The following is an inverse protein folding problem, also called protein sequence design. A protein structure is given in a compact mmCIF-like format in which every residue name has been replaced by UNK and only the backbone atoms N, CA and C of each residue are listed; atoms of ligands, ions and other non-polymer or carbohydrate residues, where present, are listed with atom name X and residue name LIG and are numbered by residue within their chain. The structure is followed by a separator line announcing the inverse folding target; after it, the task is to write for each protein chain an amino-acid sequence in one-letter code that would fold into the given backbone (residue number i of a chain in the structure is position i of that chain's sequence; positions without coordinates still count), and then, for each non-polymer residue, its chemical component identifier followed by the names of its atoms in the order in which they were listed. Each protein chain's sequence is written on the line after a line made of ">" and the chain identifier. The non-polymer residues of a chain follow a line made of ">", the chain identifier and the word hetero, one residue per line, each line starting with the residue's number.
data_IF_161204411102
#
_entry.id   IF_161204411102
#
_cell.length_a   1.000
_cell.length_b   1.000
_cell.length_c   1.000
_cell.angle_alpha   90.00
_cell.angle_beta   90.00
_cell.angle_gamma   90.00
#
_symmetry.space_group_name_H-M   'P 1'
#
loop_
_entity.id
_entity.type
_entity.pdbx_description
1 polymer ?
#
# COMPACT_ATOMS: atom_id res chain seq x y z
N UNK A 1 7.77 18.72 72.70
CA UNK A 1 8.40 17.55 72.41
C UNK A 1 7.68 17.06 70.80
N UNK A 2 8.16 16.75 69.87
CA UNK A 2 8.35 15.95 68.34
C UNK A 2 6.90 16.13 67.62
N UNK A 3 6.35 16.04 66.62
CA UNK A 3 6.94 16.35 65.06
C UNK A 3 6.68 17.16 64.30
N UNK A 4 7.63 18.33 63.71
CA UNK A 4 6.75 18.67 62.39
C UNK A 4 8.48 19.10 61.51
N UNK A 5 8.48 18.63 61.17
CA UNK A 5 9.17 18.15 59.74
C UNK A 5 9.73 16.86 58.92
N UNK A 6 8.99 16.64 58.11
CA UNK A 6 9.23 16.20 56.74
C UNK A 6 7.91 16.03 55.58
N UNK A 7 8.22 17.10 55.14
CA UNK A 7 7.58 17.67 54.28
C UNK A 7 8.02 18.88 53.39
N UNK A 8 9.88 18.12 53.31
CA UNK A 8 10.47 18.65 52.11
C UNK A 8 9.99 17.48 50.91
N UNK A 9 9.66 18.08 50.26
CA UNK A 9 9.19 17.46 48.74
C UNK A 9 10.71 17.97 47.94
N UNK A 10 11.43 16.69 48.12
CA UNK A 10 12.53 16.69 46.78
C UNK A 10 12.12 17.29 45.58
N UNK A 11 13.02 18.13 45.60
CA UNK A 11 13.08 19.27 44.25
C UNK A 11 13.33 18.63 43.16
N UNK A 12 14.37 17.48 43.39
CA UNK A 12 15.04 16.74 42.47
C UNK A 12 14.04 15.42 42.08
N UNK A 13 13.03 15.18 42.83
CA UNK A 13 11.94 13.66 42.26
C UNK A 13 10.95 14.70 41.34
N UNK A 14 10.37 15.75 41.65
CA UNK A 14 9.52 16.52 41.38
C UNK A 14 9.93 16.87 39.40
N UNK A 15 10.89 17.46 39.46
CA UNK A 15 12.12 17.68 38.14
C UNK A 15 11.89 16.28 37.48
N UNK A 16 12.27 15.25 38.27
CA UNK A 16 12.83 14.20 36.99
C UNK A 16 10.98 13.62 36.63
N UNK A 17 10.21 13.69 37.63
CA UNK A 17 8.98 13.22 36.92
C UNK A 17 8.31 14.30 36.05
N UNK A 18 8.41 15.48 35.95
CA UNK A 18 7.70 15.90 35.12
C UNK A 18 8.62 16.31 33.69
N UNK A 19 10.32 16.00 33.29
CA UNK A 19 11.29 15.96 32.39
C UNK A 19 10.33 15.04 31.73
N UNK A 20 10.51 13.39 32.69
CA UNK A 20 9.60 12.17 32.06
C UNK A 20 8.71 12.23 31.36
N UNK A 21 7.69 12.99 31.79
CA UNK A 21 6.54 13.15 31.20
C UNK A 21 6.29 13.60 29.77
N UNK A 22 7.58 14.97 30.15
CA UNK A 22 7.55 15.81 28.85
C UNK A 22 8.20 14.60 27.73
N UNK A 23 8.97 14.23 27.91
CA UNK A 23 9.63 13.15 26.96
C UNK A 23 8.91 12.24 26.58
N UNK A 24 7.89 11.22 27.56
CA UNK A 24 6.88 10.65 26.99
C UNK A 24 5.73 11.30 26.08
N UNK A 25 5.44 12.32 26.30
CA UNK A 25 4.58 13.19 25.52
C UNK A 25 5.31 13.60 24.08
N UNK A 26 6.26 14.23 23.87
CA UNK A 26 7.40 14.21 22.66
C UNK A 26 7.27 12.76 21.98
N UNK A 27 7.84 11.95 22.84
CA UNK A 27 7.93 10.65 22.06
C UNK A 27 6.61 10.04 21.46
N UNK A 28 5.46 10.85 21.94
CA UNK A 28 4.04 10.07 21.48
C UNK A 28 3.47 10.60 20.57
N UNK A 29 4.52 12.18 19.95
CA UNK A 29 4.36 13.30 19.21
C UNK A 29 4.96 12.80 17.51
N UNK A 30 6.14 11.83 17.85
CA UNK A 30 6.79 11.60 16.78
C UNK A 30 6.18 9.84 15.67
N UNK A 31 5.42 9.32 15.88
CA UNK A 31 4.92 8.10 16.04
C UNK A 31 4.39 8.20 14.35
N UNK A 32 3.48 8.72 13.55
CA UNK A 32 3.02 9.12 12.64
C UNK A 32 3.91 9.49 11.02
N UNK A 33 5.00 9.34 10.23
CA UNK A 33 5.45 10.20 9.39
C UNK A 33 4.52 8.97 8.69
N UNK A 34 3.83 9.72 7.79
CA UNK A 34 3.03 8.89 6.53
C UNK A 34 3.99 8.19 5.79
N UNK A 35 3.66 6.31 5.77
CA UNK A 35 4.40 5.82 4.68
C UNK A 35 4.54 6.52 3.35
N UNK A 36 5.66 6.54 3.05
CA UNK A 36 5.77 7.21 1.50
C UNK A 36 4.54 6.33 0.58
N UNK A 37 3.73 7.11 -0.22
CA UNK A 37 2.72 6.12 -0.92
C UNK A 37 3.55 5.92 -2.60
N UNK A 38 3.95 4.50 -2.89
CA UNK A 38 4.47 4.23 -4.11
C UNK A 38 3.42 4.87 -4.93
N UNK A 39 3.80 5.81 -6.08
CA UNK A 39 2.68 6.30 -7.43
C UNK A 39 3.10 5.95 -8.38
N UNK A 40 1.99 4.83 -9.25
CA UNK A 40 2.65 4.41 -10.39
C UNK A 40 1.76 5.44 -11.38
N UNK A 41 2.50 6.03 -12.07
CA UNK A 41 1.79 6.85 -13.37
C UNK A 41 1.94 6.84 -14.71
N UNK A 42 2.51 5.59 -14.95
CA UNK A 42 2.62 4.88 -15.98
C UNK A 42 3.72 3.67 -16.20
N UNK A 43 3.24 2.44 -16.27
CA UNK A 43 4.41 1.47 -16.51
C UNK A 43 3.81 0.23 -17.44
N UNK A 44 4.59 0.21 -18.62
CA UNK A 44 4.68 -0.83 -19.43
C UNK A 44 4.51 -1.65 -18.86
N UNK A 45 5.21 -2.15 -17.77
CA UNK A 45 5.92 -3.78 -17.70
C UNK A 45 7.53 -3.75 -17.14
N UNK A 46 7.51 -5.12 -17.65
CA UNK A 46 9.25 -5.67 -17.57
C UNK A 46 9.65 -6.45 -17.24
N UNK A 47 10.41 -7.34 -16.83
CA UNK A 47 11.06 -8.42 -16.26
C UNK A 47 9.65 -8.83 -14.98
N UNK A 48 9.14 -9.81 -15.19
CA UNK A 48 8.15 -10.42 -13.75
C UNK A 48 8.96 -10.45 -12.69
N UNK A 49 10.03 -10.82 -12.36
CA UNK A 49 10.66 -11.31 -11.54
C UNK A 49 11.04 -9.69 -10.30
N UNK A 50 11.37 -8.59 -11.21
CA UNK A 50 11.52 -7.12 -10.55
C UNK A 50 10.55 -6.71 -10.06
N UNK A 51 8.80 -7.14 -10.67
CA UNK A 51 7.66 -6.65 -10.03
C UNK A 51 7.61 -7.32 -9.17
N UNK A 52 7.54 -8.70 -8.99
CA UNK A 52 7.49 -9.68 -8.00
C UNK A 52 8.35 -9.23 -6.79
N UNK A 53 9.50 -8.85 -7.20
CA UNK A 53 10.47 -8.77 -6.10
C UNK A 53 9.97 -7.08 -5.15
N UNK A 54 9.69 -6.59 -5.76
CA UNK A 54 9.07 -5.17 -5.26
C UNK A 54 7.89 -5.19 -4.96
N UNK A 55 7.27 -6.02 -5.17
CA UNK A 55 5.88 -6.26 -4.94
C UNK A 55 6.11 -6.98 -3.05
N UNK A 56 7.37 -8.08 -3.20
CA UNK A 56 7.55 -8.43 -2.19
C UNK A 56 8.02 -7.41 -0.85
N UNK A 57 8.54 -6.83 -1.05
CA UNK A 57 9.23 -5.24 -0.56
C UNK A 57 8.39 -4.94 0.34
N UNK A 58 7.53 -4.06 -0.67
CA UNK A 58 6.19 -3.22 -0.51
C UNK A 58 5.31 -3.77 0.67
N UNK A 59 5.12 -5.29 0.39
CA UNK A 59 4.30 -6.16 0.99
C UNK A 59 4.77 -5.99 2.73
N UNK A 60 6.17 -6.41 2.80
CA UNK A 60 6.69 -6.43 4.08
C UNK A 60 7.14 -5.30 4.82
N UNK A 61 7.25 -3.92 3.65
CA UNK A 61 7.40 -2.71 4.49
C UNK A 61 5.81 -2.15 4.83
N UNK A 62 4.99 -2.59 4.72
CA UNK A 62 3.35 -1.99 4.81
C UNK A 62 2.90 -1.37 4.26
N UNK A 63 3.71 -0.94 2.98
CA UNK A 63 3.86 0.22 1.77
C UNK A 63 2.53 0.42 1.17
N UNK A 64 1.79 1.35 0.97
CA UNK A 64 0.59 1.41 -0.04
C UNK A 64 1.14 1.98 -1.25
N UNK A 65 -0.01 1.46 -2.71
CA UNK A 65 0.11 1.68 -4.21
C UNK A 65 -0.72 2.46 -4.39
N UNK A 66 -0.57 3.44 -4.98
CA UNK A 66 -1.46 4.14 -5.60
C UNK A 66 -1.36 3.98 -7.28
N UNK A 67 -2.32 3.90 -7.78
CA UNK A 67 -2.44 4.08 -9.31
C UNK A 67 -3.08 4.91 -9.94
N UNK A 68 -2.69 5.65 -10.68
CA UNK A 68 -2.40 7.40 -11.52
C UNK A 68 -2.13 6.90 -12.41
N UNK A 69 -2.07 6.32 -13.30
CA UNK A 69 -1.79 5.98 -14.72
C UNK A 69 -1.80 4.49 -15.16
N UNK A 70 -1.51 3.99 -16.58
CA UNK A 70 -1.38 2.95 -17.01
C UNK A 70 -0.48 1.78 -16.08
N UNK A 71 -0.58 0.80 -15.57
CA UNK A 71 0.39 -0.12 -15.35
C UNK A 71 -0.17 -1.44 -15.96
N UNK A 72 0.70 -1.81 -17.09
CA UNK A 72 0.60 -3.05 -17.88
C UNK A 72 1.13 -4.06 -17.49
N UNK A 73 1.21 -5.07 -18.03
CA UNK A 73 1.93 -6.29 -17.69
C UNK A 73 2.25 -6.81 -16.53
N UNK A 74 3.63 -7.21 -16.22
CA UNK A 74 4.29 -7.41 -15.09
C UNK A 74 4.12 -6.37 -13.91
N UNK A 75 3.91 -5.37 -14.69
CA UNK A 75 3.00 -3.71 -13.15
C UNK A 75 1.68 -4.60 -12.89
N UNK A 76 1.11 -5.19 -13.15
CA UNK A 76 -0.29 -5.72 -12.33
C UNK A 76 -0.12 -6.56 -11.50
N UNK A 77 0.95 -7.31 -11.06
CA UNK A 77 1.47 -7.94 -10.05
C UNK A 77 0.88 -6.94 -8.77
N UNK A 78 1.44 -5.49 -8.82
CA UNK A 78 0.78 -4.57 -7.94
C UNK A 78 -0.32 -4.91 -6.95
N UNK A 79 -1.35 -5.57 -8.22
CA UNK A 79 -2.85 -5.74 -7.87
C UNK A 79 -2.70 -6.93 -6.67
N UNK A 80 -1.87 -7.66 -6.59
CA UNK A 80 -1.71 -8.75 -5.33
C UNK A 80 -1.03 -8.18 -4.26
N UNK A 81 -1.30 -7.26 -3.36
CA UNK A 81 -1.07 -6.67 -2.21
C UNK A 81 -2.50 -6.49 -2.04
N UNK A 82 -2.55 -6.10 -0.68
CA UNK A 82 -4.25 -6.05 -0.07
C UNK A 82 -4.86 -5.18 -0.53
N UNK A 83 -6.02 -5.12 -0.71
CA UNK A 83 -6.76 -4.14 -1.57
C UNK A 83 -6.82 -2.89 -0.22
N UNK A 84 -6.70 -2.97 0.84
CA UNK A 84 -6.77 -1.68 1.76
C UNK A 84 -5.33 -1.28 1.76
N UNK A 85 -3.89 -1.57 1.11
CA UNK A 85 -3.26 -0.55 0.91
C UNK A 85 -2.99 -0.25 -0.94
N UNK A 86 -4.59 -0.82 -1.45
CA UNK A 86 -4.00 0.03 -3.07
C UNK A 86 -5.13 1.00 -3.09
N UNK A 87 -4.88 1.86 -3.99
CA UNK A 87 -5.64 2.88 -4.41
C UNK A 87 -6.17 2.91 -6.22
N UNK A 88 -7.21 3.54 -6.35
CA UNK A 88 -6.89 4.10 -8.07
C UNK A 88 -7.10 5.50 -7.62
N UNK A 89 -6.97 6.42 -8.84
CA UNK A 89 -7.55 7.58 -9.38
C UNK A 89 -8.14 7.21 -10.73
N UNK A 90 -9.32 8.00 -10.92
CA UNK A 90 -9.86 8.01 -12.62
C UNK A 90 -9.25 7.74 -13.61
N UNK A 91 -7.52 7.97 -13.78
CA UNK A 91 -6.80 7.49 -14.71
C UNK A 91 -5.97 6.25 -14.83
N UNK A 92 -6.21 5.67 -13.50
CA UNK A 92 -5.75 4.02 -13.56
C UNK A 92 -6.26 3.46 -15.04
N UNK A 93 -5.35 2.46 -15.67
CA UNK A 93 -6.04 1.14 -15.98
C UNK A 93 -4.97 0.04 -15.55
N UNK A 94 -5.24 -1.04 -16.09
CA UNK A 94 -4.67 -2.30 -15.89
C UNK A 94 -4.62 -2.92 -17.54
N UNK A 95 -3.49 -3.25 -17.96
CA UNK A 95 -3.39 -4.00 -19.11
C UNK A 95 -2.52 -5.82 -18.73
N UNK A 96 -3.56 -6.47 -19.16
CA UNK A 96 -3.09 -7.72 -18.81
C UNK A 96 -2.86 -8.42 -20.52
N UNK A 97 -2.11 -9.18 -20.47
CA UNK A 97 -1.45 -10.11 -21.63
C UNK A 97 -0.53 -11.27 -21.43
N UNK A 98 -0.74 -12.30 -22.22
CA UNK A 98 0.60 -13.34 -22.17
C UNK A 98 2.00 -12.80 -22.23
N UNK A 99 3.27 -13.32 -21.11
CA UNK A 99 4.26 -13.03 -20.73
C UNK A 99 4.92 -13.78 -22.25
N UNK A 100 5.83 -13.10 -23.19
CA UNK A 100 7.07 -13.58 -24.12
C UNK A 100 8.08 -12.89 -23.82
N UNK A 101 8.70 -13.71 -24.60
CA UNK A 101 10.40 -13.14 -25.00
C UNK A 101 11.50 -14.34 -24.09
N UNK A 102 11.01 -15.38 -23.74
CA UNK A 102 11.94 -16.07 -23.13
C UNK A 102 11.66 -17.46 -23.60
N UNK A 103 10.59 -18.28 -24.47
CA UNK A 103 10.25 -18.99 -25.12
C UNK A 103 9.17 -19.92 -24.70
N UNK A 104 8.40 -20.11 -25.66
CA UNK A 104 7.40 -20.71 -25.07
C UNK A 104 6.63 -21.73 -24.01
N UNK A 105 7.67 -22.83 -23.50
CA UNK A 105 7.48 -23.04 -22.38
C UNK A 105 8.06 -22.29 -20.72
N UNK A 106 8.62 -21.56 -21.51
CA UNK A 106 8.91 -20.19 -20.13
C UNK A 106 7.87 -19.65 -20.19
N UNK A 107 7.39 -18.89 -21.09
CA UNK A 107 6.11 -18.00 -21.02
C UNK A 107 4.76 -18.57 -20.69
N UNK A 108 4.36 -19.64 -20.42
CA UNK A 108 3.55 -20.77 -20.26
C UNK A 108 4.03 -20.62 -18.53
N UNK A 109 5.10 -21.35 -18.15
CA UNK A 109 5.20 -20.54 -16.39
C UNK A 109 5.14 -19.63 -15.92
N UNK A 110 5.47 -18.43 -16.95
CA UNK A 110 5.08 -17.05 -16.49
C UNK A 110 4.05 -16.64 -16.43
N UNK A 111 2.95 -17.05 -17.02
CA UNK A 111 1.59 -17.00 -17.05
C UNK A 111 0.99 -17.84 -16.04
N UNK A 112 1.06 -18.24 -15.50
CA UNK A 112 0.62 -19.51 -15.06
C UNK A 112 0.93 -18.45 -13.37
N UNK A 113 2.62 -18.02 -13.21
CA UNK A 113 2.87 -17.10 -12.04
C UNK A 113 2.30 -16.10 -12.19
N UNK A 114 1.93 -15.23 -13.11
CA UNK A 114 0.98 -14.03 -13.37
C UNK A 114 -0.16 -14.50 -12.27
N UNK A 115 -1.25 -15.36 -13.20
CA UNK A 115 -2.38 -15.71 -13.09
C UNK A 115 -2.48 -16.24 -11.24
N UNK A 116 -1.50 -16.60 -10.58
CA UNK A 116 -1.34 -17.54 -9.58
C UNK A 116 -1.34 -16.00 -8.60
N UNK A 117 -0.52 -14.68 -8.89
CA UNK A 117 -0.52 -13.80 -7.97
C UNK A 117 -1.69 -12.77 -7.76
N UNK A 118 -2.68 -12.91 -8.86
CA UNK A 118 -3.56 -12.16 -8.62
C UNK A 118 -4.64 -12.57 -7.60
N UNK A 119 -5.86 -11.65 -7.44
CA UNK A 119 -6.49 -11.82 -6.17
C UNK A 119 -8.06 -11.91 -7.28
N UNK A 120 -8.63 -12.91 -6.83
CA UNK A 120 -9.93 -13.11 -7.06
C UNK A 120 -10.70 -12.28 -7.86
N UNK A 121 -10.87 -11.16 -7.74
CA UNK A 121 -11.64 -10.62 -8.82
C UNK A 121 -10.84 -10.03 -10.20
N UNK A 122 -9.50 -10.30 -10.35
CA UNK A 122 -8.72 -9.65 -11.37
C UNK A 122 -9.12 -10.97 -12.06
N UNK A 123 -8.23 -12.22 -11.21
CA UNK A 123 -9.07 -13.16 -12.10
C UNK A 123 -9.92 -13.89 -12.81
N UNK A 124 -11.32 -13.16 -11.73
CA UNK A 124 -12.29 -13.29 -13.12
C UNK A 124 -12.74 -12.51 -13.95
N UNK A 125 -11.91 -11.10 -13.88
CA UNK A 125 -12.09 -10.19 -14.87
C UNK A 125 -11.46 -10.51 -15.94
N UNK A 126 -10.26 -11.37 -15.36
CA UNK A 126 -9.25 -11.74 -16.50
C UNK A 126 -10.27 -12.71 -17.55
N UNK A 127 -10.67 -13.55 -16.51
CA UNK A 127 -11.91 -15.01 -17.62
C UNK A 127 -13.14 -14.54 -18.38
N UNK A 128 -13.52 -13.30 -17.41
CA UNK A 128 -15.09 -12.67 -18.52
C UNK A 128 -14.79 -11.73 -19.75
N UNK A 129 -13.31 -11.39 -19.65
CA UNK A 129 -12.56 -10.74 -20.91
C UNK A 129 -12.18 -11.86 -22.09
N UNK A 130 -12.12 -12.89 -21.90
CA UNK A 130 -11.18 -14.01 -22.63
C UNK A 130 -9.87 -14.23 -22.22
N UNK A 131 -9.26 -14.14 -21.05
CA UNK A 131 -8.27 -14.69 -20.41
C UNK A 131 -7.57 -13.89 -21.07
N UNK A 132 -6.00 -14.35 -20.96
CA UNK A 132 -4.84 -13.77 -21.00
C UNK A 132 -4.35 -14.29 -22.70
N UNK A 133 -4.05 -13.15 -23.88
CA UNK A 133 -3.99 -13.76 -25.02
C UNK A 133 -2.55 -12.40 -25.35
N UNK A 134 -2.56 -12.55 -26.59
CA UNK A 134 -1.16 -11.81 -26.60
C UNK A 134 -1.85 -10.33 -27.02
N UNK A 135 -2.97 -10.12 -27.56
CA UNK A 135 -3.57 -9.01 -27.25
C UNK A 135 -3.80 -8.19 -26.17
N UNK A 136 -3.39 -7.00 -25.51
CA UNK A 136 -3.62 -7.11 -24.50
C UNK A 136 -5.15 -6.33 -23.92
N UNK A 137 -6.05 -6.71 -22.97
CA UNK A 137 -7.13 -6.66 -22.44
C UNK A 137 -6.96 -5.21 -21.65
N UNK A 138 -7.65 -4.24 -21.39
CA UNK A 138 -7.73 -3.45 -20.55
C UNK A 138 -8.57 -3.43 -19.56
N UNK A 139 -8.65 -2.87 -18.21
CA UNK A 139 -9.25 -2.83 -17.31
C UNK A 139 -9.37 -1.54 -16.70
N UNK A 140 -10.48 -0.50 -17.12
CA UNK A 140 -10.46 0.75 -16.67
C UNK A 140 -10.69 1.09 -14.82
N UNK A 141 -10.08 2.28 -14.89
CA UNK A 141 -10.20 2.63 -13.39
C UNK A 141 -11.66 2.42 -12.98
N UNK A 142 -12.89 2.71 -13.35
CA UNK A 142 -14.43 2.17 -13.07
C UNK A 142 -14.66 1.17 -12.51
N UNK A 143 -13.84 -0.30 -13.28
CA UNK A 143 -14.25 -1.32 -12.94
C UNK A 143 -13.43 -2.01 -11.93
N UNK A 144 -12.15 -1.39 -11.81
CA UNK A 144 -11.40 -1.43 -10.37
C UNK A 144 -11.74 -0.89 -9.45
N UNK A 145 -12.70 0.60 -9.56
CA UNK A 145 -12.99 0.85 -8.16
C UNK A 145 -13.96 0.05 -7.65
N UNK A 146 -14.60 -1.05 -8.30
CA UNK A 146 -15.92 -1.98 -7.70
C UNK A 146 -15.21 -2.67 -6.53
N UNK A 147 -13.33 -2.56 -6.16
CA UNK A 147 -12.87 -3.85 -5.65
C UNK A 147 -11.44 -2.81 -4.71
N UNK A 148 -11.29 -1.67 -5.29
CA UNK A 148 -10.26 -0.75 -4.97
C UNK A 148 -10.90 0.90 -4.36
N UNK A 149 -10.15 1.06 -3.36
CA UNK A 149 -11.11 2.35 -2.81
C UNK A 149 -10.16 3.82 -3.33
N UNK A 150 -10.61 4.84 -3.95
CA UNK A 150 -10.26 6.11 -4.71
C UNK A 150 -8.97 6.61 -3.76
N UNK A 151 -8.00 6.89 -4.53
CA UNK A 151 -6.81 7.60 -3.66
C UNK A 151 -6.80 8.62 -2.76
N UNK A 152 -7.99 9.26 -2.72
CA UNK A 152 -8.33 10.87 -1.96
C UNK A 152 -9.29 10.17 -0.74
N UNK A 153 -9.56 9.32 -1.00
CA UNK A 153 -10.42 9.15 0.36
C UNK A 153 -9.97 8.12 1.92
N UNK A 154 -8.54 7.99 1.35
CA UNK A 154 -7.91 7.03 2.47
C UNK A 154 -7.22 8.15 2.95
N UNK A 155 -6.75 9.52 2.51
CA UNK A 155 -6.17 10.58 2.88
C UNK A 155 -7.06 10.94 4.17
N UNK A 156 -8.36 10.92 3.84
CA UNK A 156 -9.38 11.92 4.33
C UNK A 156 -9.46 11.22 6.20
N UNK A 157 -9.93 10.20 5.69
CA UNK A 157 -10.18 9.53 6.93
C UNK A 157 -9.44 9.65 8.28
N UNK A 158 -8.01 9.66 7.97
CA UNK A 158 -6.89 9.81 9.10
C UNK A 158 -6.98 11.40 9.57
N UNK A 159 -7.74 12.35 8.24
CA UNK A 159 -7.65 13.79 8.86
C UNK A 159 -8.77 14.05 9.56
N UNK A 160 -9.92 13.58 9.34
CA UNK A 160 -11.43 13.80 10.13
C UNK A 160 -10.84 12.97 11.62
N UNK A 161 -10.50 11.92 11.71
CA UNK A 161 -9.91 11.30 12.85
C UNK A 161 -9.22 12.06 13.98
N UNK A 162 -8.53 12.64 13.50
CA UNK A 162 -7.25 14.24 14.25
C UNK A 162 -8.19 15.27 14.35
N UNK A 163 -9.27 15.50 13.72
CA UNK A 163 -10.39 16.99 13.50
C UNK A 163 -11.57 16.60 14.61
N UNK A 164 -12.09 15.42 14.77
CA UNK A 164 -13.14 15.14 15.84
C UNK A 164 -12.98 15.10 16.93
N UNK A 165 -11.60 14.76 17.43
CA UNK A 165 -10.50 14.93 18.76
C UNK A 165 -10.98 16.38 19.44
N UNK A 166 -11.45 17.40 19.20
CA UNK A 166 -11.50 18.78 19.55
C UNK A 166 -12.45 18.74 20.28
#
# INVERSE_FOLDING_TARGET
>A
MSEANKMYADPQRIGWRLIARAIALFAALLTTLPADAETVRGSPGGQIIVFALHVAKLRAADEPVAFDGACDSACTLYLSLPADRLCVTPRASFGFHLPYGVGAEQNAVAADYLISQYPDWVRQWIGEHGGLSRTIVRMEADEAAKHLPPCGTLAQATTIAFASSR
#
